data_IF_263219059030
#
_entry.id   IF_263219059030
#
_cell.length_a   1.000
_cell.length_b   1.000
_cell.length_c   1.000
_cell.angle_alpha   90.00
_cell.angle_beta   90.00
_cell.angle_gamma   90.00
#
_symmetry.space_group_name_H-M   'P 1'
#
loop_
_entity.id
_entity.type
_entity.pdbx_description
1 polymer ?
#
# COMPACT_ATOMS: atom_id res chain seq x y z
N UNK A 1 7.03 2.23 -6.82
CA UNK A 1 5.71 1.92 -6.41
C UNK A 1 4.26 2.97 -7.15
N UNK A 2 4.86 4.01 -6.93
CA UNK A 2 3.89 5.22 -7.38
C UNK A 2 3.66 5.15 -9.40
N UNK A 3 4.61 4.58 -9.94
CA UNK A 3 4.19 4.59 -11.56
C UNK A 3 3.24 3.01 -11.66
N UNK A 4 3.80 2.06 -10.70
CA UNK A 4 2.79 1.27 -10.78
C UNK A 4 0.96 1.38 -10.59
N UNK A 5 0.60 2.35 -9.58
CA UNK A 5 -0.58 2.74 -9.30
C UNK A 5 -1.31 3.48 -10.27
N UNK A 6 0.06 4.63 -10.66
CA UNK A 6 -0.68 5.80 -11.67
C UNK A 6 -0.99 5.19 -13.23
N UNK A 7 -0.13 4.00 -13.08
CA UNK A 7 -0.02 3.40 -14.96
C UNK A 7 -1.65 3.10 -15.36
N UNK A 8 -1.85 3.26 -16.47
CA UNK A 8 -3.33 3.01 -17.06
C UNK A 8 -3.36 1.16 -17.30
N UNK A 9 -4.20 1.18 -16.91
CA UNK A 9 -4.03 -0.25 -16.75
C UNK A 9 -3.04 -0.95 -15.59
N UNK A 10 -2.65 -2.06 -16.21
CA UNK A 10 -1.60 -2.61 -15.39
C UNK A 10 -0.11 -2.65 -16.11
N UNK A 11 0.39 -2.10 -15.02
CA UNK A 11 1.91 -2.34 -15.97
C UNK A 11 2.52 -4.27 -15.89
N UNK A 12 2.22 -4.47 -14.26
CA UNK A 12 2.91 -5.82 -14.16
C UNK A 12 1.82 -6.99 -14.93
N UNK A 13 1.06 -6.36 -15.24
CA UNK A 13 -0.12 -7.43 -16.32
C UNK A 13 0.72 -7.19 -17.85
N UNK A 14 1.03 -6.04 -18.42
CA UNK A 14 1.99 -5.83 -19.16
C UNK A 14 3.27 -6.58 -19.32
N UNK A 15 3.93 -7.14 -18.47
CA UNK A 15 5.24 -7.35 -18.31
C UNK A 15 5.35 -8.87 -17.97
N UNK A 16 4.03 -9.25 -16.88
CA UNK A 16 3.88 -10.51 -16.99
C UNK A 16 2.78 -11.61 -17.56
N UNK A 17 2.34 -10.54 -17.67
CA UNK A 17 0.84 -12.03 -18.49
C UNK A 17 0.60 -11.25 -20.19
N UNK A 18 1.23 -10.34 -20.20
CA UNK A 18 1.42 -9.89 -22.44
C UNK A 18 -0.13 -9.23 -22.05
N UNK A 19 -1.09 -8.86 -21.17
CA UNK A 19 -1.97 -7.93 -21.17
C UNK A 19 -2.03 -7.32 -19.87
N UNK A 20 -1.66 -5.41 -20.56
CA UNK A 20 -2.11 -4.77 -19.67
C UNK A 20 -3.34 -4.50 -18.80
N UNK A 21 -4.94 -5.31 -19.09
CA UNK A 21 -6.19 -4.96 -18.92
C UNK A 21 -5.80 -6.29 -17.25
N UNK A 22 -4.95 -6.85 -17.58
CA UNK A 22 -5.07 -7.63 -16.21
C UNK A 22 -4.02 -7.67 -15.34
N UNK A 23 -4.57 -7.09 -14.23
CA UNK A 23 -3.66 -7.20 -12.77
C UNK A 23 -3.47 -8.79 -12.09
N UNK A 24 -2.05 -9.02 -12.30
CA UNK A 24 -1.86 -10.55 -11.55
C UNK A 24 -1.84 -10.18 -9.86
N UNK A 25 -2.72 -11.14 -9.64
CA UNK A 25 -3.11 -11.46 -8.41
C UNK A 25 -2.68 -12.79 -7.66
N UNK A 26 -2.38 -11.77 -6.40
CA UNK A 26 -1.45 -13.51 -5.44
C UNK A 26 -2.55 -14.09 -4.52
N UNK A 27 -3.71 -13.33 -3.80
CA UNK A 27 -4.74 -13.66 -3.86
C UNK A 27 -5.75 -13.25 -3.89
N UNK A 28 -6.94 -13.92 -4.03
CA UNK A 28 -8.46 -13.20 -4.36
C UNK A 28 -8.88 -12.46 -2.99
N UNK A 29 -9.57 -11.17 -3.89
CA UNK A 29 -9.66 -10.31 -3.03
C UNK A 29 -11.29 -10.38 -2.21
N UNK A 30 -10.73 -9.99 -1.23
CA UNK A 30 -12.12 -10.62 0.02
C UNK A 30 -13.11 -9.37 0.12
N UNK A 31 -12.77 -8.67 1.51
CA UNK A 31 -13.33 -7.41 1.83
C UNK A 31 -12.57 -6.53 1.64
N UNK A 32 -11.34 -6.54 1.11
CA UNK A 32 -9.81 -5.06 0.68
C UNK A 32 -9.70 -5.68 -0.64
N UNK A 33 -9.31 -5.12 -1.22
CA UNK A 33 -8.04 -5.43 -2.85
C UNK A 33 -6.75 -5.68 -1.56
N UNK A 34 -6.48 -7.33 -2.02
CA UNK A 34 -5.44 -7.89 -1.65
C UNK A 34 -4.44 -7.62 -2.11
N UNK A 35 -4.15 -7.14 -3.53
CA UNK A 35 -2.71 -6.40 -3.85
C UNK A 35 -2.33 -5.07 -3.46
N UNK A 36 -3.51 -4.18 -3.47
CA UNK A 36 -3.61 -3.03 -2.33
C UNK A 36 -2.96 -2.84 -1.23
N UNK A 37 -3.01 -4.22 -0.15
CA UNK A 37 -2.81 -4.33 1.09
C UNK A 37 -1.43 -4.89 0.88
N UNK A 38 -1.02 -5.93 0.16
CA UNK A 38 0.22 -6.15 0.28
C UNK A 38 1.69 -4.66 -0.06
N UNK A 39 0.87 -4.19 -1.03
CA UNK A 39 1.67 -3.29 -1.48
C UNK A 39 2.24 -2.21 -0.31
N UNK A 40 1.16 -1.85 0.12
CA UNK A 40 0.95 -0.41 1.20
C UNK A 40 1.56 -1.19 2.33
N UNK A 41 1.25 -2.70 2.69
CA UNK A 41 2.42 -3.16 3.59
C UNK A 41 3.62 -3.53 3.49
N UNK A 42 4.21 -3.74 2.27
CA UNK A 42 5.37 -4.02 1.90
C UNK A 42 6.23 -2.52 1.93
N UNK A 43 5.75 -1.19 1.41
CA UNK A 43 6.30 0.06 1.78
C UNK A 43 6.74 0.58 2.93
N UNK A 44 5.63 0.39 3.94
CA UNK A 44 5.12 0.36 4.93
C UNK A 44 6.39 -0.14 6.11
N UNK A 45 6.72 -1.42 5.89
CA UNK A 45 7.81 -2.25 6.30
C UNK A 45 9.24 -1.17 6.09
N UNK A 46 9.37 -1.19 4.83
CA UNK A 46 10.35 -0.30 4.04
C UNK A 46 10.82 0.81 4.86
N UNK A 47 9.87 1.41 5.07
CA UNK A 47 9.65 2.67 6.08
C UNK A 47 10.22 2.89 7.27
N UNK A 48 9.10 1.97 8.02
CA UNK A 48 9.76 1.27 9.38
C UNK A 48 11.49 1.23 9.29
N UNK A 49 11.70 0.14 8.29
CA UNK A 49 13.31 -0.23 8.67
C UNK A 49 14.34 0.93 8.58
N UNK A 50 14.06 1.86 7.64
CA UNK A 50 14.91 2.58 6.94
C UNK A 50 14.98 3.92 7.98
N UNK A 51 13.70 4.31 9.39
CA UNK A 51 13.46 5.75 9.55
C UNK A 51 13.06 5.02 10.87
N UNK A 52 13.06 3.79 11.43
CA UNK A 52 12.98 3.36 12.75
C UNK A 52 13.81 3.99 14.22
N UNK A 53 15.07 4.26 13.84
CA UNK A 53 15.59 5.00 14.96
C UNK A 53 15.69 6.50 14.53
N UNK A 54 14.80 7.28 13.88
CA UNK A 54 15.11 8.63 13.07
C UNK A 54 13.97 9.22 13.54
N UNK A 55 14.06 10.76 13.97
CA UNK A 55 12.67 11.18 14.68
C UNK A 55 11.92 11.82 13.46
N UNK A 56 12.45 11.22 12.22
CA UNK A 56 11.25 11.36 11.19
C UNK A 56 10.71 10.40 11.02
N UNK A 57 10.41 9.50 11.52
CA UNK A 57 9.36 8.14 11.27
C UNK A 57 8.25 8.16 11.51
N UNK A 58 7.62 9.50 12.08
CA UNK A 58 5.71 10.32 12.24
C UNK A 58 5.69 10.51 10.92
N UNK A 59 6.94 11.53 10.72
CA UNK A 59 6.45 12.25 9.39
C UNK A 59 6.51 11.06 7.90
N UNK A 60 7.03 9.94 8.38
CA UNK A 60 6.81 8.95 7.21
C UNK A 60 5.83 8.27 7.01
N UNK A 61 5.18 7.87 8.83
CA UNK A 61 3.65 7.50 8.67
C UNK A 61 2.97 8.31 7.89
N UNK A 62 2.87 9.61 8.34
CA UNK A 62 1.86 10.64 7.76
C UNK A 62 1.52 10.45 6.15
N UNK A 63 3.13 10.67 5.84
CA UNK A 63 3.17 10.37 4.10
C UNK A 63 2.35 9.46 3.96
N UNK A 64 3.13 8.24 3.99
CA UNK A 64 2.40 6.76 3.57
C UNK A 64 0.56 6.89 3.69
N UNK A 65 0.12 7.06 5.11
CA UNK A 65 -1.09 7.24 5.03
C UNK A 65 -1.70 8.53 3.43
N UNK A 66 -0.89 9.72 3.64
CA UNK A 66 -1.64 11.04 2.64
C UNK A 66 -1.19 9.77 1.36
N UNK A 67 -0.38 9.22 0.69
CA UNK A 67 -0.27 8.60 -0.51
C UNK A 67 -1.36 7.45 -0.63
N UNK A 68 -1.67 6.52 0.68
CA UNK A 68 -2.58 5.50 0.91
C UNK A 68 -4.01 6.16 0.12
N UNK A 69 -4.59 7.45 0.75
CA UNK A 69 -5.51 7.99 0.14
C UNK A 69 -5.29 8.69 -1.66
N UNK A 70 -4.55 9.86 -1.61
CA UNK A 70 -4.33 10.27 -3.06
C UNK A 70 -4.02 9.74 -4.43
N UNK A 71 -3.21 8.48 -3.99
CA UNK A 71 -3.19 7.48 -5.04
C UNK A 71 -4.46 6.61 -5.58
N UNK A 72 -5.18 6.74 -4.71
CA UNK A 72 -6.86 6.07 -5.02
C UNK A 72 -7.44 7.06 -5.42
N UNK A 73 -7.61 8.50 -4.64
CA UNK A 73 -8.55 9.16 -5.40
C UNK A 73 -7.77 9.73 -7.00
N UNK A 74 -6.22 9.60 -7.33
CA UNK A 74 -6.08 9.92 -8.34
C UNK A 74 -6.89 9.08 -9.43
N UNK A 75 -6.77 7.53 -9.42
CA UNK A 75 -7.33 6.48 -10.13
C UNK A 75 -8.85 7.46 -10.64
N UNK A 76 -9.55 8.38 -10.15
CA UNK A 76 -10.88 8.82 -10.52
C UNK A 76 -10.00 9.43 -12.29
N UNK A 77 -9.20 10.25 -12.48
CA UNK A 77 -8.40 10.90 -13.33
C UNK A 77 -7.80 9.83 -14.49
N UNK A 78 -7.60 8.18 -14.29
CA UNK A 78 -6.63 7.62 -14.94
C UNK A 78 -7.27 7.13 -15.74
N UNK A 79 -6.94 6.68 -17.01
CA UNK A 79 -7.70 6.36 -18.10
C UNK A 79 -7.38 4.75 -17.45
N UNK A 80 -8.14 3.14 -17.60
CA UNK A 80 -9.18 2.57 -17.36
C UNK A 80 -8.71 2.36 -16.38
N UNK A 81 -8.54 3.24 -15.27
CA UNK A 81 -8.42 2.97 -13.94
C UNK A 81 -9.84 3.47 -13.08
N UNK A 82 -10.24 3.12 -12.10
CA UNK A 82 -11.16 3.65 -11.34
C UNK A 82 -11.25 3.71 -9.89
N UNK A 83 -11.88 4.84 -9.14
CA UNK A 83 -12.21 4.64 -7.60
C UNK A 83 -12.71 3.56 -7.05
N UNK A 84 -12.23 3.02 -5.98
CA UNK A 84 -12.74 1.69 -5.28
C UNK A 84 -12.46 1.68 -3.86
N UNK A 85 -13.46 1.82 -3.22
CA UNK A 85 -13.60 1.85 -1.76
C UNK A 85 -12.54 0.28 -1.27
N UNK A 86 -12.57 -0.22 -2.15
CA UNK A 86 -11.76 -1.92 -0.96
C UNK A 86 -10.63 -1.53 -1.58
N UNK A 87 -10.00 -0.94 -2.73
CA UNK A 87 -8.90 -0.45 -2.70
C UNK A 87 -8.27 0.45 -1.66
N UNK A 88 -8.82 2.01 -1.36
CA UNK A 88 -8.84 2.55 -0.09
C UNK A 88 -8.44 1.84 0.35
N UNK A 89 -9.28 0.66 1.06
CA UNK A 89 -9.49 0.56 2.31
C UNK A 89 -8.14 -0.49 2.72
N UNK A 90 -8.05 -0.82 1.58
CA UNK A 90 -6.28 -1.93 1.49
C UNK A 90 -5.32 -1.19 1.70
N UNK A 91 -5.22 -0.32 0.61
CA UNK A 91 -4.27 0.43 1.18
C UNK A 91 -3.73 1.23 2.82
N UNK A 92 -4.93 1.40 2.99
CA UNK A 92 -5.15 2.08 4.58
C UNK A 92 -4.47 1.15 5.40
N UNK A 93 -5.78 -0.52 5.29
CA UNK A 93 -5.09 -1.03 5.92
C UNK A 93 -3.77 -1.60 6.09
N UNK A 94 -3.39 -2.04 5.08
CA UNK A 94 -1.43 -2.28 4.34
C UNK A 94 -0.71 -1.34 5.44
N UNK A 95 -1.04 0.06 5.84
CA UNK A 95 0.01 0.50 6.42
C UNK A 95 -0.34 0.75 7.89
N UNK A 96 -1.76 0.35 8.55
CA UNK A 96 -2.04 0.15 9.87
C UNK A 96 -1.37 -1.13 10.45
N UNK A 97 -1.69 -1.73 9.42
CA UNK A 97 -1.16 -3.23 10.30
C UNK A 97 0.39 -3.61 10.53
N UNK A 98 1.20 -2.81 9.46
CA UNK A 98 2.44 -2.58 9.86
C UNK A 98 2.57 -2.05 11.16
N UNK A 99 1.73 -0.74 11.31
CA UNK A 99 2.04 0.15 12.68
C UNK A 99 1.36 -0.44 13.98
N UNK A 100 0.51 -1.39 13.88
CA UNK A 100 -0.04 -1.83 14.85
C UNK A 100 1.36 -3.46 15.16
N UNK A 101 2.06 -3.89 14.08
CA UNK A 101 2.35 -4.72 14.39
C UNK A 101 4.15 -4.37 15.12
N UNK A 102 4.54 -3.05 15.18
CA UNK A 102 5.57 -2.46 15.51
C UNK A 102 5.55 -2.23 16.84
N UNK A 103 3.67 -1.40 17.02
CA UNK A 103 3.57 -1.20 18.30
C UNK A 103 3.53 -1.66 19.55
N UNK A 104 3.02 -3.44 18.82
CA UNK A 104 2.75 -4.31 19.74
C UNK A 104 4.32 -5.18 19.91
N UNK A 105 5.31 -4.92 19.06
CA UNK A 105 6.93 -5.51 19.28
C UNK A 105 7.43 -4.14 20.18
N UNK A 106 7.31 -3.09 20.38
CA UNK A 106 7.93 -2.34 21.08
C UNK A 106 7.11 -1.97 22.49
N UNK A 107 6.30 -2.51 22.29
CA UNK A 107 5.18 -2.61 24.21
C UNK A 107 6.12 -3.68 24.71
N UNK A 108 6.53 -5.35 24.30
CA UNK A 108 6.66 -6.19 24.30
C UNK A 108 8.49 -6.07 25.12
N UNK A 109 9.38 -4.98 23.90
CA UNK A 109 10.48 -5.03 24.30
C UNK A 109 10.46 -4.09 25.74
N UNK A 110 9.76 -2.98 25.86
CA UNK A 110 9.35 -2.31 26.87
C UNK A 110 9.20 -2.76 28.04
N UNK A 111 8.65 -3.89 28.24
CA UNK A 111 8.67 -5.17 29.46
C UNK A 111 9.56 -6.05 30.27
N UNK A 112 10.47 -6.47 28.73
CA UNK A 112 11.93 -7.26 29.27
C UNK A 112 12.82 -6.27 29.77
#
# INVERSE_FOLDING_TARGET
MIILYLFPGSLLGCIFLDNCKVQPQITSDFIISTNHFYAFSFITVFGYLTYLKSKKLTLVIYYLIFIAIVLEVLHIVIPERSFEFTDLFGNILGVLIVILINFIINKNEIFK
#
